data_IF_742301655635
#
_entry.id   IF_742301655635
#
_cell.length_a   1.000
_cell.length_b   1.000
_cell.length_c   1.000
_cell.angle_alpha   90.00
_cell.angle_beta   90.00
_cell.angle_gamma   90.00
#
_symmetry.space_group_name_H-M   'P 1'
#
loop_
_entity.id
_entity.type
_entity.pdbx_description
1 polymer ?
#
# COMPACT_ATOMS: atom_id res chain seq x y z
N UNK A 1 -9.38 9.63 30.18
CA UNK A 1 -8.82 9.63 28.98
C UNK A 1 -9.92 9.09 27.87
N UNK A 2 -10.18 9.57 26.45
CA UNK A 2 -10.75 8.84 25.38
C UNK A 2 -10.01 8.73 24.46
N UNK A 3 -9.55 7.25 24.66
CA UNK A 3 -8.96 6.71 23.29
C UNK A 3 -9.72 6.18 22.32
N UNK A 4 -9.45 6.50 21.14
CA UNK A 4 -10.34 5.70 19.82
C UNK A 4 -9.88 4.27 20.01
N UNK A 5 -10.81 3.69 19.25
CA UNK A 5 -10.55 2.31 19.00
C UNK A 5 -10.30 2.28 17.66
N UNK A 6 -8.72 1.40 17.28
CA UNK A 6 -8.39 1.07 15.72
C UNK A 6 -9.69 0.98 14.72
N UNK A 7 -11.12 0.16 14.86
CA UNK A 7 -12.42 0.34 14.35
C UNK A 7 -12.20 1.57 13.58
N UNK A 8 -12.43 2.48 14.75
CA UNK A 8 -13.00 3.91 14.37
C UNK A 8 -12.28 4.74 14.04
N UNK A 9 -10.70 4.80 14.19
CA UNK A 9 -9.49 4.99 12.97
C UNK A 9 -9.66 4.87 11.90
N UNK A 10 -9.66 3.70 11.46
CA UNK A 10 -9.79 3.20 10.38
C UNK A 10 -11.20 3.34 9.86
N UNK A 11 -11.76 3.33 10.22
CA UNK A 11 -13.34 4.10 9.48
C UNK A 11 -12.96 5.43 9.29
N UNK A 12 -12.78 6.42 10.18
CA UNK A 12 -12.20 8.20 9.54
C UNK A 12 -10.93 7.82 8.47
N UNK A 13 -10.34 6.96 8.71
CA UNK A 13 -9.66 6.93 7.19
C UNK A 13 -9.68 6.69 5.95
N UNK A 14 -10.59 5.44 5.62
CA UNK A 14 -11.41 5.17 4.93
C UNK A 14 -12.49 6.35 4.36
N UNK A 15 -13.06 7.04 4.99
CA UNK A 15 -14.31 8.47 4.37
C UNK A 15 -13.00 9.26 3.35
N UNK A 16 -11.02 9.23 4.03
CA UNK A 16 -10.72 10.39 3.36
C UNK A 16 -9.85 9.76 2.27
N UNK A 17 -10.11 8.53 1.79
CA UNK A 17 -8.93 7.60 1.19
C UNK A 17 -9.99 7.09 -0.29
N UNK A 18 -8.83 6.65 -0.80
CA UNK A 18 -9.15 5.63 -2.38
C UNK A 18 -9.07 4.38 -2.03
N UNK A 19 -10.35 3.28 -1.71
CA UNK A 19 -10.13 1.96 -1.76
C UNK A 19 -10.51 1.12 -3.20
N UNK A 20 -9.77 0.87 -3.61
CA UNK A 20 -9.55 -0.08 -4.98
C UNK A 20 -9.84 -2.05 -4.84
N UNK A 21 -10.79 -2.13 -5.50
CA UNK A 21 -10.54 -3.89 -5.29
C UNK A 21 -8.87 -4.58 -5.92
N UNK A 22 -8.73 -5.77 -5.60
CA UNK A 22 -8.05 -6.72 -5.93
C UNK A 22 -8.14 -6.52 -7.80
N UNK A 23 -9.40 -6.90 -8.21
CA UNK A 23 -8.84 -6.56 -9.69
C UNK A 23 -8.57 -5.47 -10.67
N UNK A 24 -9.28 -4.52 -9.58
CA UNK A 24 -8.82 -3.18 -10.54
C UNK A 24 -7.48 -2.96 -10.04
N UNK A 25 -6.66 -3.40 -9.21
CA UNK A 25 -5.34 -3.24 -8.51
C UNK A 25 -4.63 -3.93 -9.78
N UNK A 26 -5.10 -5.01 -9.94
CA UNK A 26 -3.98 -6.25 -10.97
C UNK A 26 -4.04 -6.00 -12.40
N UNK A 27 -5.32 -4.72 -12.62
CA UNK A 27 -5.34 -4.39 -13.90
C UNK A 27 -4.09 -3.31 -14.52
N UNK A 28 -4.33 -2.85 -13.34
CA UNK A 28 -2.95 -1.59 -13.43
C UNK A 28 -1.82 -1.90 -12.97
N UNK A 29 -1.43 -2.81 -12.35
CA UNK A 29 -0.07 -3.30 -12.15
C UNK A 29 0.03 -4.25 -13.56
N UNK A 30 -0.91 -4.98 -13.76
CA UNK A 30 -0.79 -5.59 -15.23
C UNK A 30 -0.22 -4.61 -16.70
N UNK A 31 -0.61 -3.29 -16.62
CA UNK A 31 -0.47 -2.51 -17.58
C UNK A 31 0.54 -1.24 -16.86
N UNK A 32 1.71 -1.95 -15.94
CA UNK A 32 2.33 -1.10 -15.58
C UNK A 32 2.04 0.14 -15.48
N UNK A 33 1.34 0.41 -14.70
CA UNK A 33 0.30 1.97 -14.49
C UNK A 33 0.59 2.75 -13.15
N UNK A 34 1.20 1.67 -12.02
CA UNK A 34 1.48 1.97 -10.86
C UNK A 34 2.81 1.41 -9.84
N UNK A 35 2.93 2.24 -9.08
CA UNK A 35 3.66 1.31 -8.21
C UNK A 35 2.89 1.02 -7.14
N UNK A 36 3.21 -1.27 -6.64
CA UNK A 36 2.41 -1.57 -5.82
C UNK A 36 3.51 -1.44 -4.88
N UNK A 37 3.30 -1.52 -3.77
CA UNK A 37 3.60 -1.16 -2.44
C UNK A 37 3.51 -2.54 -1.36
N UNK A 38 3.97 -3.06 -0.92
CA UNK A 38 3.37 -4.24 0.38
C UNK A 38 4.09 -3.37 1.64
N UNK A 39 3.60 -3.05 2.21
CA UNK A 39 3.82 -2.39 3.44
C UNK A 39 3.99 -3.31 4.91
N UNK A 40 3.47 -4.76 4.53
CA UNK A 40 3.92 -5.74 5.81
C UNK A 40 4.86 -5.53 6.00
N UNK A 41 4.83 -6.18 7.92
CA UNK A 41 6.83 -6.72 7.85
C UNK A 41 7.26 -7.78 7.16
N UNK A 42 8.33 -7.69 7.32
CA UNK A 42 9.56 -8.84 6.62
C UNK A 42 8.75 -10.08 7.61
N UNK A 43 8.94 -10.74 8.39
CA UNK A 43 8.20 -11.79 9.15
C UNK A 43 6.85 -12.57 8.23
N UNK A 44 6.12 -11.22 7.83
CA UNK A 44 4.94 -11.78 7.14
C UNK A 44 5.02 -12.25 5.83
N UNK A 45 6.32 -11.35 5.07
CA UNK A 45 6.33 -11.88 3.71
C UNK A 45 6.85 -13.40 3.94
N UNK A 46 8.39 -13.28 4.88
CA UNK A 46 9.03 -14.80 4.69
C UNK A 46 7.50 -16.22 5.21
N UNK A 47 6.71 -16.11 5.93
CA UNK A 47 5.65 -16.55 6.30
C UNK A 47 4.58 -17.01 5.52
N UNK A 48 4.04 -15.92 4.54
CA UNK A 48 2.86 -15.97 3.76
C UNK A 48 3.52 -15.91 2.17
N UNK A 49 4.82 -15.41 1.65
CA UNK A 49 5.20 -15.15 0.82
C UNK A 49 4.97 -13.64 0.39
N UNK A 50 5.48 -13.14 -1.26
CA UNK A 50 5.28 -11.97 -1.79
C UNK A 50 4.08 -11.65 -2.94
N UNK A 51 4.21 -10.95 -3.10
CA UNK A 51 3.55 -10.72 -4.33
C UNK A 51 4.12 -10.40 -5.64
N UNK A 52 4.36 -11.03 -6.37
CA UNK A 52 4.95 -10.84 -7.48
C UNK A 52 5.11 -8.98 -8.40
N UNK A 53 6.31 -8.35 -8.27
CA UNK A 53 5.82 -7.12 -9.35
C UNK A 53 6.04 -6.08 -7.92
N UNK A 54 5.70 -6.29 -6.33
CA UNK A 54 5.65 -5.55 -5.56
C UNK A 54 6.82 -5.68 -4.80
N UNK A 55 6.95 -3.74 -4.60
CA UNK A 55 7.94 -3.19 -3.68
C UNK A 55 7.58 -3.29 -2.19
N UNK A 56 8.58 -3.87 -1.61
CA UNK A 56 8.02 -3.51 -0.51
C UNK A 56 8.97 -2.46 0.77
N UNK A 57 7.97 -1.91 1.65
CA UNK A 57 8.58 -1.03 2.46
C UNK A 57 7.65 -0.94 3.28
N UNK A 58 8.20 -1.20 4.63
CA UNK A 58 7.45 -1.52 5.81
C UNK A 58 6.59 -0.56 6.29
N UNK A 59 5.72 -0.45 6.98
CA UNK A 59 4.57 1.17 7.26
C UNK A 59 5.52 1.76 8.74
N UNK A 60 6.56 1.01 9.53
CA UNK A 60 7.21 1.93 9.76
C UNK A 60 8.17 2.95 9.29
N UNK A 61 8.70 2.82 8.10
CA UNK A 61 9.64 3.69 7.38
C UNK A 61 9.04 3.87 6.25
N UNK A 62 7.54 3.92 5.78
CA UNK A 62 7.07 4.08 4.65
C UNK A 62 7.27 5.61 4.21
N UNK A 63 7.05 6.61 5.14
CA UNK A 63 7.27 8.02 4.93
C UNK A 63 8.58 8.53 4.59
N UNK A 64 9.58 7.43 5.35
CA UNK A 64 10.64 8.07 5.40
C UNK A 64 11.37 7.79 3.73
N UNK A 65 10.84 6.72 3.01
CA UNK A 65 11.30 6.03 2.03
C UNK A 65 10.43 6.79 0.85
N UNK A 66 9.03 7.34 0.98
CA UNK A 66 8.53 7.71 0.51
C UNK A 66 8.70 9.66 0.03
N UNK A 67 9.92 10.37 0.87
CA UNK A 67 10.17 11.59 1.05
C UNK A 67 10.04 11.68 -0.58
N UNK A 68 10.46 12.79 -1.60
CA UNK A 68 10.13 13.09 -2.68
C UNK A 68 12.02 12.98 -2.98
N UNK A 69 13.05 13.25 -1.60
CA UNK A 69 14.43 13.70 -2.41
C UNK A 69 15.22 11.78 -1.88
N UNK A 70 13.99 10.79 -1.64
CA UNK A 70 14.61 9.87 -1.33
C UNK A 70 15.04 9.25 -2.43
N UNK A 71 16.56 7.99 -2.00
CA UNK A 71 17.16 7.36 -2.74
C UNK A 71 16.47 6.04 -4.15
N UNK A 72 14.98 5.94 -3.53
CA UNK A 72 14.36 5.02 -3.64
C UNK A 72 13.66 5.90 -5.26
N UNK A 73 13.78 7.02 -5.49
CA UNK A 73 13.39 7.70 -6.23
C UNK A 73 13.96 7.61 -7.77
N UNK A 74 15.35 8.38 -6.88
CA UNK A 74 16.96 8.78 -7.55
C UNK A 74 17.32 7.64 -8.33
N UNK A 75 17.31 6.49 -7.56
CA UNK A 75 17.41 5.14 -8.48
C UNK A 75 16.69 4.82 -9.16
N UNK A 76 15.59 5.05 -9.24
CA UNK A 76 14.10 4.86 -10.30
C UNK A 76 13.48 3.83 -10.18
N UNK A 77 13.42 3.40 -8.94
CA UNK A 77 12.63 1.70 -8.47
C UNK A 77 11.27 2.16 -8.25
N UNK A 78 10.62 3.53 -7.69
CA UNK A 78 9.46 3.86 -7.76
C UNK A 78 9.25 4.78 -8.76
N UNK A 79 8.19 5.34 -9.74
CA UNK A 79 8.05 6.36 -10.71
C UNK A 79 7.01 6.93 -9.64
N UNK A 80 7.57 8.35 -9.42
CA UNK A 80 6.92 9.40 -8.43
C UNK A 80 5.46 10.01 -9.58
N UNK A 81 5.79 9.69 -10.95
CA UNK A 81 4.38 9.95 -11.57
C UNK A 81 3.10 8.98 -11.87
N UNK A 82 3.69 7.47 -11.58
CA UNK A 82 2.70 6.63 -11.61
C UNK A 82 1.46 6.62 -10.30
N UNK A 83 0.46 6.00 -10.45
CA UNK A 83 -0.33 5.83 -8.97
C UNK A 83 0.72 5.20 -8.11
N UNK A 84 0.39 5.05 -6.84
CA UNK A 84 0.57 4.47 -5.89
C UNK A 84 -0.53 3.41 -5.10
N UNK A 85 -0.53 2.00 -5.04
CA UNK A 85 -1.69 1.36 -4.42
C UNK A 85 -0.54 0.52 -3.22
N UNK A 86 -1.17 0.91 -2.15
CA UNK A 86 -0.54 0.21 -1.05
C UNK A 86 -1.34 -1.18 -0.78
N UNK A 87 -0.42 -2.09 -0.15
CA UNK A 87 -1.50 -2.90 0.79
C UNK A 87 -0.86 -3.62 1.59
N UNK A 88 -1.26 -3.77 2.99
CA UNK A 88 -0.80 -4.82 3.83
C UNK A 88 -1.53 -6.03 3.86
N UNK A 89 -1.71 -6.80 5.28
CA UNK A 89 -2.54 -7.92 5.04
C UNK A 89 -3.94 -8.33 5.36
N UNK A 90 -4.82 -7.17 5.69
CA UNK A 90 -6.18 -6.93 5.46
C UNK A 90 -6.38 -5.65 5.01
N UNK A 91 -5.87 -4.99 5.35
CA UNK A 91 -6.20 -3.42 5.14
C UNK A 91 -6.05 -2.38 5.97
N UNK A 92 -6.11 -2.18 7.34
CA UNK A 92 -5.75 -1.45 7.86
C UNK A 92 -4.67 -0.66 8.05
N UNK A 93 -3.36 -1.16 8.49
CA UNK A 93 -2.47 -1.04 7.93
C UNK A 93 -2.14 0.17 6.91
N UNK A 94 -2.56 -0.17 5.78
CA UNK A 94 -2.73 0.62 4.81
C UNK A 94 -3.89 1.29 4.39
N UNK A 95 -4.85 1.26 5.48
CA UNK A 95 -5.64 2.56 5.23
C UNK A 95 -5.18 3.74 5.93
N UNK A 96 -4.62 3.50 7.17
CA UNK A 96 -3.89 4.37 7.70
C UNK A 96 -2.51 5.23 7.12
N UNK A 97 -2.00 4.29 6.67
CA UNK A 97 -0.85 4.59 5.54
C UNK A 97 -1.23 5.65 4.46
N UNK A 98 -2.15 5.29 3.80
CA UNK A 98 -2.83 5.82 2.44
C UNK A 98 -3.40 7.58 3.35
N UNK A 99 -3.78 7.58 4.51
CA UNK A 99 -4.07 8.38 5.02
C UNK A 99 -2.95 9.71 4.99
N UNK A 100 -2.00 9.13 6.15
CA UNK A 100 -0.33 9.72 5.90
C UNK A 100 0.03 10.36 5.26
N UNK A 101 0.05 9.57 3.73
CA UNK A 101 0.42 9.68 2.64
C UNK A 101 0.08 10.99 1.79
N UNK A 102 -1.27 10.88 1.87
CA UNK A 102 -2.11 11.99 1.60
C UNK A 102 -1.40 13.65 2.42
N UNK A 103 -1.27 13.65 3.33
CA UNK A 103 -0.99 14.86 4.66
C UNK A 103 0.35 15.03 4.01
N UNK A 104 0.98 14.08 3.21
CA UNK A 104 2.62 14.83 2.65
C UNK A 104 2.24 15.32 1.33
N UNK A 105 1.15 15.16 0.73
CA UNK A 105 0.88 15.18 -0.47
C UNK A 105 0.40 14.57 -2.02
N UNK A 106 0.63 13.11 -1.77
CA UNK A 106 0.23 12.39 -2.95
C UNK A 106 -1.05 12.56 -3.00
N UNK A 107 -1.51 12.46 -4.17
CA UNK A 107 -3.08 12.74 -4.83
C UNK A 107 -3.40 11.69 -5.43
N UNK A 108 -2.49 10.68 -6.22
CA UNK A 108 -2.68 9.70 -7.12
C UNK A 108 -2.28 8.60 -5.86
N UNK A 109 -2.98 8.29 -4.58
CA UNK A 109 -2.88 6.94 -4.22
C UNK A 109 -3.84 5.85 -3.40
N UNK A 110 -3.91 4.82 -3.29
CA UNK A 110 -5.02 3.84 -2.70
C UNK A 110 -4.80 3.00 -2.16
N UNK A 111 -5.25 1.93 -1.26
CA UNK A 111 -5.16 0.79 -1.36
C UNK A 111 -5.96 -0.25 -1.48
N UNK A 112 -5.88 -1.75 -1.66
CA UNK A 112 -6.17 -2.44 -2.07
C UNK A 112 -7.22 -3.07 -0.51
N UNK A 113 -8.95 -2.95 -1.08
CA UNK A 113 -9.52 -3.63 0.03
C UNK A 113 -9.18 -5.29 -0.09
N UNK A 114 -9.47 -5.72 1.39
CA UNK A 114 -9.13 -7.04 1.61
C UNK A 114 -7.59 -7.24 1.65
N UNK A 115 -6.67 -6.27 1.19
CA UNK A 115 -4.63 -6.85 1.52
C UNK A 115 -4.45 -7.79 0.63
N UNK A 116 -3.60 -8.54 1.42
CA UNK A 116 -2.67 -9.20 0.99
C UNK A 116 -3.89 -11.05 1.01
N UNK A 117 -4.70 -11.06 1.97
CA UNK A 117 -5.38 -12.18 1.88
C UNK A 117 -6.63 -11.73 0.93
N UNK A 118 -6.94 -10.89 0.00
CA UNK A 118 -7.81 -11.16 -0.56
C UNK A 118 -7.00 -11.25 -2.16
N UNK A 119 -5.85 -10.99 -2.15
CA UNK A 119 -4.64 -10.71 -3.17
C UNK A 119 -4.09 -12.15 -3.88
N UNK A 120 -4.21 -12.77 -2.22
CA UNK A 120 -3.74 -14.67 -2.20
C UNK A 120 -4.71 -15.50 -3.21
N UNK A 121 -6.05 -15.21 -3.30
CA UNK A 121 -6.83 -15.89 -3.82
C UNK A 121 -7.70 -15.13 -5.57
N UNK A 122 -6.37 -14.14 -5.75
CA UNK A 122 -7.02 -13.82 -6.50
C UNK A 122 -6.13 -13.95 -8.18
N UNK A 123 -5.62 -13.73 -9.04
CA UNK A 123 -4.64 -13.19 -10.19
C UNK A 123 -3.75 -12.83 -9.75
N UNK A 124 -3.37 -12.51 -8.85
CA UNK A 124 -2.11 -12.06 -8.59
C UNK A 124 -0.89 -13.45 -7.83
N UNK A 125 0.41 -13.27 -8.52
CA UNK A 125 1.11 -14.26 -8.50
C UNK A 125 2.17 -14.42 -6.81
N UNK A 126 1.88 -15.31 -6.34
CA UNK A 126 2.71 -15.13 -4.87
C UNK A 126 3.52 -16.08 -5.14
N UNK A 127 4.89 -15.36 -5.05
CA UNK A 127 6.70 -15.52 -4.97
C UNK A 127 7.25 -16.06 -3.90
#
# INVERSE_FOLDING_TARGET
>A
MNIKSIQNLVYEAMNEIKTITVEQAYEKVKDNECNLIDIREINELDNSGRIEGASHIPRGTLEVHLDPNSSIFQKGQLDQNKEFILFCAGGVRSALAVKSLKEMGYEKISHIDGGFAAMSNSSFKIV
#
